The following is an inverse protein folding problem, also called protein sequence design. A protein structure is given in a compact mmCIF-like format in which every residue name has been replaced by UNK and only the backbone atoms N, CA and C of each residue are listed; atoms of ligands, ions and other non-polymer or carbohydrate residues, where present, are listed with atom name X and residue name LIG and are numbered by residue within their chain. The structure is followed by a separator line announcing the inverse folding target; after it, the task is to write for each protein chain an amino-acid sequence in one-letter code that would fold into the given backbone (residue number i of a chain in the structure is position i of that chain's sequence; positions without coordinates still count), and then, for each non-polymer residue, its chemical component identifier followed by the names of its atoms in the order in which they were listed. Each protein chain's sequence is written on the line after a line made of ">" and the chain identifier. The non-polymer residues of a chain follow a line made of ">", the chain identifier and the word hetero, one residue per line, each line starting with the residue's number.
data_IF_289321064593
#
_entry.id   IF_289321064593
#
_cell.length_a   1.000
_cell.length_b   1.000
_cell.length_c   1.000
_cell.angle_alpha   90.00
_cell.angle_beta   90.00
_cell.angle_gamma   90.00
#
_symmetry.space_group_name_H-M   'P 1'
#
loop_
_entity.id
_entity.type
_entity.pdbx_description
1 polymer ?
#
# COMPACT_ATOMS: atom_id res chain seq x y z
N UNK A 1 5.67 -35.66 60.37
CA UNK A 1 6.32 -34.67 59.18
C UNK A 1 5.40 -35.20 57.96
N UNK A 2 4.18 -34.86 57.52
CA UNK A 2 3.75 -35.08 55.93
C UNK A 2 4.38 -34.56 55.30
N UNK A 3 4.21 -35.30 53.84
CA UNK A 3 5.19 -34.57 52.77
C UNK A 3 4.31 -33.58 52.37
N UNK A 4 4.52 -32.81 51.78
CA UNK A 4 3.90 -31.85 51.12
C UNK A 4 2.85 -32.48 49.57
N UNK A 5 1.59 -31.76 49.72
CA UNK A 5 1.03 -32.30 48.73
C UNK A 5 1.47 -31.81 47.00
N UNK A 6 1.19 -33.16 46.03
CA UNK A 6 2.26 -32.54 45.26
C UNK A 6 0.84 -31.82 44.10
N UNK A 7 1.09 -30.50 44.17
CA UNK A 7 0.23 -29.62 42.96
C UNK A 7 0.27 -30.27 41.70
N UNK A 8 -0.28 -31.06 41.41
CA UNK A 8 -0.50 -31.62 39.84
C UNK A 8 -0.60 -30.54 38.52
N UNK A 9 0.48 -30.27 38.26
CA UNK A 9 0.34 -29.04 36.34
C UNK A 9 -1.06 -30.22 35.86
N UNK A 10 -2.43 -29.39 35.81
CA UNK A 10 -3.46 -30.07 34.94
C UNK A 10 -3.05 -29.90 33.61
N UNK A 11 -2.78 -31.40 32.93
CA UNK A 11 -2.69 -31.28 31.17
C UNK A 11 -3.34 -30.71 30.62
N UNK A 12 -4.53 -30.00 31.16
CA UNK A 12 -5.05 -28.98 30.55
C UNK A 12 -4.58 -27.83 30.00
N UNK A 13 -3.48 -27.64 30.98
CA UNK A 13 -3.10 -26.31 30.93
C UNK A 13 -1.61 -26.22 30.00
N UNK A 14 -1.23 -27.39 28.81
CA UNK A 14 -0.43 -27.26 28.08
C UNK A 14 -0.56 -26.11 27.00
N UNK A 15 1.00 -25.42 27.16
CA UNK A 15 0.67 -23.77 26.09
C UNK A 15 0.74 -25.03 25.02
N UNK A 16 -0.72 -24.39 24.22
CA UNK A 16 -0.88 -24.47 23.15
C UNK A 16 0.26 -23.85 22.13
N UNK A 17 0.84 -24.12 21.23
CA UNK A 17 2.26 -23.88 20.33
C UNK A 17 1.72 -22.36 19.58
N UNK A 18 1.75 -21.42 20.26
CA UNK A 18 1.72 -20.22 19.33
C UNK A 18 1.86 -20.81 17.93
N UNK A 19 0.78 -20.56 17.11
CA UNK A 19 1.23 -20.20 15.65
C UNK A 19 2.22 -19.18 15.14
N UNK A 20 2.79 -19.35 14.25
CA UNK A 20 3.45 -18.03 13.79
C UNK A 20 2.61 -16.97 13.62
N UNK A 21 2.09 -15.99 14.59
CA UNK A 21 1.55 -14.96 13.98
C UNK A 21 1.99 -14.52 12.45
N UNK A 22 1.34 -14.09 11.59
CA UNK A 22 1.48 -13.32 10.27
C UNK A 22 1.69 -11.79 10.71
N UNK A 23 2.29 -11.05 9.79
CA UNK A 23 2.70 -9.61 9.83
C UNK A 23 0.88 -8.82 10.59
N UNK A 24 1.26 -8.01 11.26
CA UNK A 24 0.21 -7.33 12.39
C UNK A 24 0.05 -5.83 11.51
N UNK A 25 0.63 -5.97 10.44
CA UNK A 25 0.82 -4.90 9.60
C UNK A 25 -0.42 -4.82 8.17
N UNK A 26 -0.68 -3.88 7.59
CA UNK A 26 -1.75 -3.66 6.56
C UNK A 26 -0.64 -4.35 5.29
N UNK A 27 -1.79 -4.98 4.13
CA UNK A 27 -0.75 -5.55 3.34
C UNK A 27 -0.06 -4.57 2.53
N UNK A 28 0.91 -4.68 1.91
CA UNK A 28 1.99 -3.89 0.85
C UNK A 28 1.42 -3.12 0.38
N UNK A 29 1.66 -2.29 -0.39
CA UNK A 29 0.65 -1.32 -1.09
C UNK A 29 0.97 -1.66 -2.65
N UNK A 30 1.51 -2.77 -3.27
CA UNK A 30 2.03 -3.29 -4.49
C UNK A 30 1.41 -2.69 -5.66
N UNK A 31 0.12 -3.09 -5.33
CA UNK A 31 -0.75 -2.51 -6.97
C UNK A 31 -0.37 -0.61 -7.27
N UNK A 32 -0.02 0.02 -6.01
CA UNK A 32 0.51 1.54 -6.15
C UNK A 32 1.66 1.50 -6.67
N UNK A 33 2.70 0.69 -5.80
CA UNK A 33 3.65 0.80 -6.75
C UNK A 33 4.13 0.73 -8.11
N UNK A 34 3.08 -0.34 -8.37
CA UNK A 34 3.42 -0.86 -9.83
C UNK A 34 2.71 0.37 -10.66
N UNK A 35 1.90 0.87 -10.33
CA UNK A 35 1.65 1.96 -10.78
C UNK A 35 2.86 2.79 -12.41
N UNK A 36 2.66 3.09 -12.99
CA UNK A 36 3.99 3.97 -14.20
C UNK A 36 2.95 4.90 -14.57
N UNK A 37 3.61 6.24 -13.50
CA UNK A 37 3.39 7.51 -13.84
C UNK A 37 4.07 8.25 -14.96
N UNK A 38 3.40 8.24 -16.38
CA UNK A 38 3.87 9.02 -17.52
C UNK A 38 4.24 10.20 -17.51
N UNK A 39 3.60 11.17 -16.91
CA UNK A 39 3.17 12.21 -17.28
C UNK A 39 2.31 12.84 -16.30
N UNK A 40 2.19 14.36 -15.51
CA UNK A 40 1.30 15.32 -15.56
C UNK A 40 0.83 16.27 -16.16
N UNK A 41 -0.29 16.49 -16.53
CA UNK A 41 -1.10 17.37 -17.51
C UNK A 41 -2.16 18.42 -17.05
N UNK A 42 -2.11 19.74 -17.26
CA UNK A 42 -2.55 20.32 -16.57
C UNK A 42 -3.91 21.11 -17.60
N UNK A 43 -4.96 20.77 -17.18
CA UNK A 43 -6.29 20.97 -18.91
C UNK A 43 -7.21 22.40 -18.04
N UNK A 44 -6.90 23.02 -18.33
CA UNK A 44 -7.50 24.46 -18.18
C UNK A 44 -6.88 24.66 -16.37
N UNK A 45 -7.74 24.66 -15.42
CA UNK A 45 -7.80 24.66 -13.61
C UNK A 45 -7.03 23.48 -13.15
N UNK A 46 -7.45 22.47 -14.04
CA UNK A 46 -7.43 21.17 -13.23
C UNK A 46 -6.13 19.90 -13.64
N UNK A 47 -5.51 19.93 -12.56
CA UNK A 47 -4.04 18.93 -12.92
C UNK A 47 -4.30 17.41 -13.13
N UNK A 48 -4.18 16.78 -13.93
CA UNK A 48 -4.09 15.16 -13.87
C UNK A 48 -3.14 14.68 -14.43
N UNK A 49 -2.88 13.23 -14.15
CA UNK A 49 -1.98 12.20 -13.96
C UNK A 49 -2.08 11.43 -15.61
N UNK A 50 -0.80 10.70 -16.03
CA UNK A 50 -1.65 9.97 -17.30
C UNK A 50 -0.76 8.62 -16.67
N UNK A 51 -1.76 7.87 -16.01
CA UNK A 51 -0.82 6.39 -15.60
C UNK A 51 -1.20 5.66 -16.15
N UNK A 52 -1.03 4.09 -15.91
CA UNK A 52 -1.11 2.64 -16.32
C UNK A 52 -1.07 1.78 -14.92
N UNK A 53 -1.91 1.47 -14.72
CA UNK A 53 -1.82 0.48 -13.31
C UNK A 53 -1.86 -1.21 -14.13
N UNK A 54 -1.18 -2.04 -13.15
CA UNK A 54 -1.27 -3.56 -13.30
C UNK A 54 -2.24 -3.70 -14.44
N UNK A 55 -2.80 -4.21 -14.80
CA UNK A 55 -3.35 -5.14 -15.69
C UNK A 55 -4.52 -3.75 -16.26
N UNK A 56 -4.18 -2.90 -16.22
CA UNK A 56 -5.41 -1.15 -17.12
C UNK A 56 -4.40 -1.03 -18.05
N UNK A 57 -5.61 -0.60 -19.13
CA UNK A 57 -4.79 0.84 -20.19
C UNK A 57 -4.01 1.63 -19.77
N UNK A 58 -3.92 2.83 -20.20
CA UNK A 58 -3.19 3.96 -19.66
C UNK A 58 -4.03 4.86 -19.83
N UNK A 59 -4.38 5.51 -18.90
CA UNK A 59 -5.55 6.71 -18.47
C UNK A 59 -5.19 8.14 -18.31
N UNK A 60 -6.22 9.00 -18.10
CA UNK A 60 -5.86 10.10 -16.98
C UNK A 60 -6.59 10.17 -15.92
N UNK A 61 -6.17 10.57 -15.37
CA UNK A 61 -6.74 10.32 -13.51
C UNK A 61 -6.18 11.75 -12.86
N UNK A 62 -7.45 12.11 -11.85
CA UNK A 62 -6.98 13.27 -11.08
C UNK A 62 -7.37 13.03 -9.53
N UNK A 63 -7.01 13.89 -8.73
CA UNK A 63 -7.27 13.64 -7.59
C UNK A 63 -8.27 13.52 -7.12
N UNK A 64 -8.84 12.28 -5.61
CA UNK A 64 -9.85 11.65 -5.77
C UNK A 64 -10.41 10.68 -6.65
N UNK A 65 -9.62 10.46 -7.72
CA UNK A 65 -9.87 9.03 -8.22
C UNK A 65 -9.57 7.85 -7.71
N UNK A 66 -10.13 6.62 -8.65
CA UNK A 66 -9.74 5.32 -8.20
C UNK A 66 -8.79 4.56 -9.21
N UNK A 67 -8.16 4.12 -8.98
CA UNK A 67 -7.04 2.95 -10.63
C UNK A 67 -6.88 1.67 -9.79
N UNK A 68 -6.30 0.29 -10.13
CA UNK A 68 -6.09 -0.76 -10.15
C UNK A 68 -7.13 -1.38 -10.02
N UNK A 69 -8.13 -1.03 -10.55
CA UNK A 69 -9.37 -2.38 -10.31
C UNK A 69 -10.25 -1.53 -8.67
N UNK A 70 -9.96 -0.14 -8.26
CA UNK A 70 -10.30 0.11 -7.71
C UNK A 70 -9.74 0.14 -5.62
N UNK A 71 -8.53 -0.81 -5.90
CA UNK A 71 -8.30 -0.50 -4.84
C UNK A 71 -6.48 0.48 -3.90
N UNK A 72 -6.43 1.38 -5.40
CA UNK A 72 -5.47 2.81 -5.19
C UNK A 72 -6.42 3.72 -5.57
N UNK A 73 -6.33 4.74 -4.52
CA UNK A 73 -6.85 5.79 -4.38
C UNK A 73 -5.55 7.27 -4.66
N UNK A 74 -6.23 8.01 -5.60
CA UNK A 74 -5.18 9.32 -6.09
C UNK A 74 -5.19 10.20 -5.23
N UNK A 75 -4.70 10.43 -3.98
CA UNK A 75 -4.68 11.27 -3.08
C UNK A 75 -4.23 12.42 -3.50
N UNK A 76 -3.14 12.83 -3.99
CA UNK A 76 -2.78 14.02 -4.47
C UNK A 76 -1.59 14.09 -5.72
N UNK A 77 -1.85 15.28 -6.40
CA UNK A 77 -0.71 15.44 -7.52
C UNK A 77 -0.43 16.77 -7.03
N UNK A 78 1.41 16.73 -6.89
CA UNK A 78 1.92 17.80 -6.77
C UNK A 78 3.02 18.28 -8.02
N UNK A 79 2.30 19.28 -8.36
CA UNK A 79 3.10 20.13 -9.86
C UNK A 79 3.86 21.13 -9.54
N UNK A 80 3.50 21.75 -8.12
CA UNK A 80 4.36 22.32 -7.73
C UNK A 80 5.78 22.47 -7.21
N UNK A 81 6.41 21.67 -7.21
CA UNK A 81 7.69 21.29 -6.90
C UNK A 81 8.67 21.28 -7.95
N UNK A 82 9.03 22.00 -8.66
CA UNK A 82 9.58 22.19 -10.08
C UNK A 82 10.74 21.69 -10.87
N UNK A 83 11.18 20.95 -9.41
CA UNK A 83 12.40 19.74 -10.30
C UNK A 83 11.70 18.27 -10.52
N UNK A 84 10.42 18.02 -10.30
CA UNK A 84 9.70 16.60 -10.16
C UNK A 84 8.53 16.96 -9.99
N UNK A 85 7.89 16.44 -10.74
CA UNK A 85 6.22 16.48 -10.28
C UNK A 85 5.73 14.91 -9.54
N UNK A 86 5.07 14.90 -8.93
CA UNK A 86 4.48 13.69 -8.51
C UNK A 86 3.16 13.14 -7.67
N UNK A 87 2.64 12.24 -7.88
CA UNK A 87 1.65 11.73 -7.86
C UNK A 87 1.41 11.16 -6.46
N UNK A 88 1.06 11.24 -5.56
CA UNK A 88 0.31 10.47 -4.03
C UNK A 88 -0.49 9.28 -4.52
N UNK A 89 -0.35 8.52 -3.87
CA UNK A 89 -1.32 7.45 -4.26
C UNK A 89 -1.64 6.33 -2.93
N UNK A 90 -2.51 6.49 -2.52
CA UNK A 90 -2.90 5.38 -1.19
C UNK A 90 -3.55 3.86 -1.92
N UNK A 91 -2.81 2.93 -0.85
CA UNK A 91 -4.00 1.54 -1.24
C UNK A 91 -3.15 1.20 0.29
N UNK A 92 -4.52 0.24 0.98
CA UNK A 92 -4.49 -0.41 2.82
C UNK A 92 -4.19 0.53 3.62
N UNK A 93 -4.55 1.99 3.10
CA UNK A 93 -3.90 3.41 4.07
C UNK A 93 -2.50 3.58 3.91
N UNK A 94 -1.87 3.34 3.20
CA UNK A 94 -0.44 3.26 2.67
C UNK A 94 -0.06 4.18 1.66
N UNK A 95 0.54 5.38 2.24
CA UNK A 95 0.50 6.45 0.93
C UNK A 95 2.30 5.81 0.17
N UNK A 96 2.17 6.06 -0.95
CA UNK A 96 3.40 5.67 -2.07
C UNK A 96 3.03 6.81 -3.11
N UNK A 97 4.09 7.78 -2.74
CA UNK A 97 4.94 8.99 -3.65
C UNK A 97 5.01 8.21 -5.13
N UNK A 98 4.97 8.36 -5.95
CA UNK A 98 5.31 7.98 -7.40
C UNK A 98 5.61 9.28 -8.48
N UNK A 99 6.90 9.13 -8.28
CA UNK A 99 7.25 10.76 -9.42
C UNK A 99 7.03 10.32 -10.94
N UNK A 100 6.81 11.28 -11.94
CA UNK A 100 7.18 11.30 -13.13
C UNK A 100 7.94 10.82 -13.71
N UNK A 101 7.59 9.61 -14.65
CA UNK A 101 9.09 8.96 -15.59
C UNK A 101 9.13 8.08 -14.42
N UNK A 102 8.60 7.45 -13.56
CA UNK A 102 9.26 6.10 -12.69
C UNK A 102 8.29 5.14 -13.49
N UNK A 103 9.30 4.26 -13.40
CA UNK A 103 8.77 2.82 -13.74
C UNK A 103 8.13 1.96 -12.51
N UNK A 104 7.59 0.99 -12.84
CA UNK A 104 6.89 0.15 -11.68
C UNK A 104 7.93 -0.52 -10.71
N UNK A 105 7.43 0.11 -9.08
CA UNK A 105 8.42 -0.47 -8.14
C UNK A 105 7.98 -1.76 -8.12
N UNK A 106 9.30 -2.62 -7.80
CA UNK A 106 9.04 -4.26 -7.30
C UNK A 106 8.11 -4.50 -6.30
N UNK A 107 7.32 -5.71 -5.91
CA UNK A 107 5.84 -5.68 -5.24
C UNK A 107 7.08 -6.05 -3.95
N UNK A 108 6.88 -5.52 -2.48
CA UNK A 108 7.90 -6.18 -1.39
C UNK A 108 6.96 -7.52 -0.75
N UNK A 109 8.17 -8.14 -0.68
CA UNK A 109 7.76 -10.16 -0.39
C UNK A 109 7.59 -9.97 1.28
#
# INVERSE_FOLDING_TARGET
>A
MEPPPNLGIDPRFQPVPAAPAGPIGPPPPNTARAVEVSAVVQVGQVVKAIVKSPGEDTRYVGVGDYIGGGSVYVKNIDVYTPAEPVVVLEENGQEVTRPVGAAPLPPEI
#
